data_IF_089414093126
#
_entry.id   IF_089414093126
#
_cell.length_a   1.000
_cell.length_b   1.000
_cell.length_c   1.000
_cell.angle_alpha   90.00
_cell.angle_beta   90.00
_cell.angle_gamma   90.00
#
_symmetry.space_group_name_H-M   'P 1'
#
loop_
_entity.id
_entity.type
_entity.pdbx_description
1 polymer ?
#
# COMPACT_ATOMS: atom_id res chain seq x y z
N UNK A 1 -10.38 13.55 -3.66
CA UNK A 1 -9.46 13.25 -4.32
C UNK A 1 -9.06 12.61 -5.25
N UNK A 2 -7.72 13.20 -5.84
CA UNK A 2 -7.78 12.34 -7.38
C UNK A 2 -5.95 11.85 -6.81
N UNK A 3 -5.75 10.52 -7.27
CA UNK A 3 -4.28 10.17 -7.02
C UNK A 3 -3.33 10.49 -8.49
N UNK A 4 -2.45 10.48 -8.35
CA UNK A 4 -1.23 10.71 -9.32
C UNK A 4 -1.26 9.52 -9.96
N UNK A 5 -1.39 8.37 -9.75
CA UNK A 5 -1.55 7.52 -10.18
C UNK A 5 -2.77 6.39 -10.43
N UNK A 6 -2.81 5.71 -11.85
CA UNK A 6 -4.71 4.97 -11.84
C UNK A 6 -3.95 3.58 -11.53
N UNK A 7 -4.47 3.13 -10.08
CA UNK A 7 -4.15 1.68 -9.82
C UNK A 7 -4.98 1.01 -9.36
N UNK A 8 -5.25 -0.29 -9.31
CA UNK A 8 -6.55 -1.35 -8.77
C UNK A 8 -6.39 -1.34 -7.29
N UNK A 9 -7.28 -1.45 -7.04
CA UNK A 9 -7.05 -1.82 -5.55
C UNK A 9 -7.30 -0.14 -4.79
N UNK A 10 -7.12 0.87 -5.28
CA UNK A 10 -7.14 2.68 -4.44
C UNK A 10 -8.24 2.43 -3.92
N UNK A 11 -7.72 3.25 -2.99
CA UNK A 11 -8.91 3.36 -1.69
C UNK A 11 -9.75 4.24 -1.49
N UNK A 12 -9.39 5.46 -2.47
CA UNK A 12 -10.04 6.31 -2.46
C UNK A 12 -11.77 6.47 -2.75
N UNK A 13 -12.15 5.42 -3.02
CA UNK A 13 -13.64 5.23 -2.92
C UNK A 13 -14.26 4.49 -1.65
N UNK A 14 -13.43 4.12 -0.66
CA UNK A 14 -13.65 3.67 0.66
C UNK A 14 -13.18 4.97 1.76
N UNK A 15 -12.31 5.52 1.60
CA UNK A 15 -11.70 6.30 2.29
C UNK A 15 -12.55 7.00 3.75
N UNK A 16 -13.72 7.49 3.28
CA UNK A 16 -14.46 8.08 4.26
C UNK A 16 -15.17 6.78 4.72
N UNK A 17 -15.01 5.57 4.74
CA UNK A 17 -15.26 4.56 5.95
C UNK A 17 -13.95 4.12 6.13
N UNK A 18 -13.06 4.08 5.78
CA UNK A 18 -11.53 3.86 5.95
C UNK A 18 -11.10 4.80 7.22
N UNK A 19 -11.68 5.83 7.21
CA UNK A 19 -10.50 7.01 7.89
C UNK A 19 -11.72 6.86 9.52
N UNK A 20 -13.04 6.52 9.70
CA UNK A 20 -13.26 6.19 11.24
C UNK A 20 -12.90 5.22 11.86
N UNK A 21 -12.02 4.04 11.18
CA UNK A 21 -11.18 3.29 11.43
C UNK A 21 -9.50 3.35 12.07
N UNK A 22 -9.06 4.41 11.69
CA UNK A 22 -7.78 4.61 11.61
C UNK A 22 -7.59 5.31 13.07
N UNK A 23 -6.91 5.31 13.99
CA UNK A 23 -6.35 5.95 15.10
C UNK A 23 -5.45 7.09 15.01
N UNK A 24 -5.39 8.16 16.08
CA UNK A 24 -4.67 8.80 15.81
C UNK A 24 -3.21 7.89 16.14
N UNK A 25 -1.66 8.96 15.46
CA UNK A 25 -0.37 7.82 16.14
C UNK A 25 0.29 9.18 15.87
N UNK A 26 1.72 9.10 16.11
CA UNK A 26 2.76 9.76 15.55
C UNK A 26 3.51 9.26 13.78
N UNK A 27 3.33 7.78 13.78
CA UNK A 27 3.25 7.61 11.82
C UNK A 27 2.60 6.70 11.51
N UNK A 28 2.31 7.11 10.07
CA UNK A 28 1.32 5.86 9.52
C UNK A 28 2.36 5.06 9.07
N UNK A 29 2.10 3.68 9.10
CA UNK A 29 3.14 2.65 8.40
C UNK A 29 2.17 1.86 7.42
N UNK A 30 2.59 1.79 6.38
CA UNK A 30 1.98 1.23 4.75
C UNK A 30 2.39 0.86 4.01
N UNK A 31 2.92 -0.88 4.31
CA UNK A 31 3.42 -1.52 3.88
C UNK A 31 3.30 -1.87 2.45
N UNK A 32 2.03 -1.53 1.83
CA UNK A 32 1.69 -1.90 0.83
C UNK A 32 1.12 -0.40 0.07
N UNK A 33 1.96 0.61 -0.61
CA UNK A 33 1.89 1.97 -0.69
C UNK A 33 0.75 2.36 -2.17
N UNK A 34 0.71 0.96 -3.04
CA UNK A 34 -0.12 1.49 -4.17
C UNK A 34 -0.24 2.97 -4.43
N UNK A 35 -1.68 2.76 -4.97
CA UNK A 35 -1.28 4.67 -5.15
C UNK A 35 -1.52 5.85 -3.95
N UNK A 36 -0.92 5.35 -3.24
CA UNK A 36 -0.78 6.26 -1.44
C UNK A 36 -2.06 6.83 -1.27
N UNK A 37 -3.07 6.48 -1.70
CA UNK A 37 -4.80 7.15 -1.04
C UNK A 37 -4.77 7.40 0.01
N UNK A 38 -4.24 6.52 1.13
CA UNK A 38 -4.48 6.52 2.25
C UNK A 38 -3.57 7.45 2.98
N UNK A 39 -2.16 7.88 2.69
CA UNK A 39 -1.06 8.65 3.27
C UNK A 39 -1.93 10.10 2.83
N UNK A 40 -2.75 9.86 1.54
CA UNK A 40 -3.19 11.69 0.77
C UNK A 40 -3.89 12.14 1.62
N UNK A 41 -4.90 11.11 1.91
CA UNK A 41 -6.53 11.51 3.10
C UNK A 41 -6.19 11.45 3.87
N UNK A 42 -5.43 11.36 4.52
CA UNK A 42 -4.70 11.39 6.47
C UNK A 42 -3.77 12.34 6.41
N UNK A 43 -3.78 12.93 8.00
CA UNK A 43 -2.81 13.68 8.42
C UNK A 43 -2.13 13.42 10.00
N UNK A 44 -1.68 12.12 9.63
CA UNK A 44 -0.48 11.66 10.76
C UNK A 44 0.85 12.79 10.39
N UNK A 45 1.61 13.57 11.62
CA UNK A 45 2.81 14.03 11.90
C UNK A 45 3.88 13.18 10.79
N UNK A 46 4.05 12.17 10.26
CA UNK A 46 4.82 11.04 9.67
C UNK A 46 4.47 9.88 8.98
N UNK A 47 5.30 9.27 8.01
CA UNK A 47 4.27 8.19 6.67
C UNK A 47 5.68 7.07 7.00
N UNK A 48 5.36 6.68 7.21
CA UNK A 48 6.76 5.42 6.36
C UNK A 48 5.79 4.67 5.20
N UNK A 49 6.16 4.88 3.48
CA UNK A 49 5.09 3.90 2.91
C UNK A 49 6.36 2.89 2.35
N UNK A 50 5.54 2.36 1.77
CA UNK A 50 6.74 0.96 1.16
C UNK A 50 6.08 -0.11 0.45
N UNK A 51 6.69 -0.24 -0.40
CA UNK A 51 5.87 -1.35 -1.77
C UNK A 51 7.06 -2.00 -2.56
N UNK A 52 6.90 -3.39 -2.72
CA UNK A 52 8.02 -3.82 -3.42
C UNK A 52 8.18 -3.92 -4.78
N UNK A 53 7.25 -2.90 -5.57
CA UNK A 53 7.46 -2.42 -7.05
C UNK A 53 8.30 -1.20 -6.94
N UNK A 54 9.53 -1.06 -7.54
CA UNK A 54 10.74 -0.88 -7.55
C UNK A 54 10.62 0.86 -8.34
N UNK A 55 9.85 0.56 -9.25
CA UNK A 55 8.92 1.77 -10.39
C UNK A 55 8.09 2.54 -9.57
N UNK A 56 7.29 2.31 -8.53
CA UNK A 56 6.12 2.91 -7.91
C UNK A 56 7.18 3.75 -7.11
N UNK A 57 7.96 3.43 -6.20
CA UNK A 57 8.91 3.64 -5.48
C UNK A 57 9.82 4.81 -5.80
N UNK A 58 10.04 4.28 -6.70
CA UNK A 58 11.03 5.29 -7.66
C UNK A 58 10.55 6.42 -8.04
N UNK A 59 9.05 6.85 -8.85
CA UNK A 59 7.98 7.80 -8.83
C UNK A 59 8.01 8.42 -8.20
N UNK A 60 7.28 7.95 -6.38
CA UNK A 60 7.87 8.78 -4.88
C UNK A 60 8.89 8.95 -5.00
N UNK A 61 9.64 8.82 -4.55
CA UNK A 61 10.90 9.27 -4.38
C UNK A 61 11.29 10.78 -5.88
N UNK A 62 11.51 10.11 -6.27
CA UNK A 62 11.60 11.41 -7.34
C UNK A 62 10.60 12.59 -7.05
N UNK A 63 9.66 12.42 -7.11
CA UNK A 63 8.94 13.06 -6.76
C UNK A 63 8.86 14.28 -5.49
N UNK A 64 9.12 13.31 -4.77
CA UNK A 64 9.71 13.93 -3.29
C UNK A 64 10.84 14.97 -3.31
N UNK A 65 12.06 14.64 -3.87
CA UNK A 65 13.44 14.63 -4.29
C UNK A 65 13.32 16.23 -5.57
N UNK A 66 12.70 15.89 -6.81
CA UNK A 66 12.55 16.78 -7.59
C UNK A 66 11.25 16.77 -8.74
N UNK A 67 10.38 17.49 -8.15
CA UNK A 67 9.16 16.83 -8.91
C UNK A 67 9.02 18.26 -10.00
N UNK A 68 9.33 19.25 -10.53
CA UNK A 68 9.72 19.77 -11.85
C UNK A 68 9.98 18.96 -12.38
N UNK A 69 11.26 18.53 -12.03
CA UNK A 69 12.12 17.72 -13.73
C UNK A 69 10.75 16.53 -13.95
N UNK A 70 10.25 15.39 -12.99
CA UNK A 70 9.16 14.93 -13.56
C UNK A 70 8.08 15.79 -14.34
N UNK A 71 7.50 16.46 -13.55
CA UNK A 71 6.70 17.70 -14.46
C UNK A 71 6.97 17.37 -15.92
N UNK A 72 8.01 18.38 -16.35
CA UNK A 72 8.82 18.73 -17.31
C UNK A 72 9.05 17.35 -18.20
N UNK A 73 9.59 16.31 -18.59
CA UNK A 73 9.20 15.80 -19.23
C UNK A 73 8.45 14.91 -19.31
N UNK A 74 7.40 14.62 -18.19
CA UNK A 74 6.27 13.80 -18.14
C UNK A 74 5.28 14.77 -19.39
N UNK A 75 5.40 16.39 -18.58
CA UNK A 75 4.31 17.05 -19.62
C UNK A 75 4.70 17.03 -21.43
N UNK A 76 6.02 17.12 -21.78
CA UNK A 76 6.30 16.67 -23.08
C UNK A 76 6.07 15.74 -23.81
N UNK A 77 5.98 14.01 -22.85
CA UNK A 77 5.72 13.08 -23.23
C UNK A 77 3.93 13.30 -23.92
N UNK A 78 3.10 13.68 -22.50
CA UNK A 78 1.45 13.78 -22.83
C UNK A 78 0.85 14.72 -23.69
N UNK A 79 1.58 15.89 -24.39
CA UNK A 79 1.66 16.50 -25.23
C UNK A 79 2.12 16.00 -26.57
N UNK A 80 2.94 15.23 -26.73
CA UNK A 80 3.24 14.41 -27.85
C UNK A 80 3.13 13.71 -28.25
N UNK A 81 2.72 12.44 -27.26
CA UNK A 81 3.09 11.13 -27.17
C UNK A 81 1.98 10.20 -27.16
N UNK A 82 1.14 10.66 -28.00
CA UNK A 82 -0.70 9.61 -28.21
C UNK A 82 -0.80 8.99 -28.98
N UNK A 83 0.05 8.31 -29.89
CA UNK A 83 0.12 7.11 -30.61
C UNK A 83 0.53 5.90 -29.86
N UNK A 84 -0.17 4.83 -30.63
CA UNK A 84 0.35 3.02 -30.23
C UNK A 84 1.74 3.08 -30.63
N UNK A 85 2.47 3.72 -31.94
CA UNK A 85 4.06 3.62 -32.46
C UNK A 85 4.76 4.13 -31.25
N UNK A 86 4.52 5.58 -30.48
CA UNK A 86 4.93 6.54 -29.22
C UNK A 86 4.95 5.72 -27.96
N UNK A 87 3.37 5.30 -27.92
CA UNK A 87 3.42 4.10 -26.38
C UNK A 87 4.53 3.45 -26.19
N UNK A 88 4.76 2.39 -27.18
CA UNK A 88 5.35 1.01 -27.40
C UNK A 88 7.15 1.46 -27.49
N UNK A 89 7.36 2.90 -28.46
CA UNK A 89 8.59 3.17 -28.26
C UNK A 89 8.59 3.81 -26.66
N UNK A 90 8.47 4.43 -25.89
CA UNK A 90 8.60 4.86 -24.42
C UNK A 90 8.08 3.75 -23.03
N UNK A 91 7.68 2.28 -23.74
CA UNK A 91 7.68 1.23 -23.28
C UNK A 91 9.12 0.23 -23.21
N UNK A 92 9.73 0.80 -24.37
CA UNK A 92 10.93 0.09 -25.06
C UNK A 92 12.14 0.31 -24.45
N UNK A 93 11.80 2.17 -24.04
CA UNK A 93 12.88 2.94 -23.46
C UNK A 93 13.14 2.42 -22.03
N UNK A 94 11.70 2.36 -21.33
CA UNK A 94 11.54 2.33 -19.85
C UNK A 94 11.89 0.54 -19.48
N UNK A 95 11.83 -0.32 -20.56
CA UNK A 95 12.13 -1.15 -20.20
C UNK A 95 13.36 -1.69 -20.51
N UNK A 96 14.59 -0.97 -21.74
CA UNK A 96 15.64 -1.25 -21.74
C UNK A 96 16.79 -0.13 -21.75
N UNK A 97 16.68 1.08 -21.93
CA UNK A 97 17.42 2.16 -21.68
C UNK A 97 17.64 2.42 -20.39
N UNK A 98 19.17 3.26 -20.76
CA UNK A 98 19.66 3.41 -19.43
C UNK A 98 19.25 5.23 -19.15
N UNK A 99 18.67 5.08 -18.41
CA UNK A 99 17.73 6.49 -18.15
C UNK A 99 18.36 6.91 -16.32
N UNK A 100 17.89 7.70 -16.41
CA UNK A 100 17.76 8.60 -15.09
C UNK A 100 17.29 7.76 -14.35
N UNK A 101 16.70 8.00 -12.89
CA UNK A 101 15.70 8.01 -11.90
C UNK A 101 14.40 8.63 -12.41
N UNK A 102 14.56 10.15 -12.34
CA UNK A 102 13.62 11.23 -13.25
C UNK A 102 12.92 10.99 -14.29
N UNK A 103 13.71 10.52 -15.13
CA UNK A 103 13.27 10.29 -16.76
C UNK A 103 12.91 8.66 -16.89
N UNK A 104 13.09 7.82 -15.58
CA UNK A 104 12.43 6.46 -15.42
C UNK A 104 10.94 6.65 -14.93
N UNK A 105 10.58 8.09 -13.80
CA UNK A 105 9.37 7.94 -12.92
C UNK A 105 8.37 8.62 -13.54
N UNK A 106 9.30 9.37 -14.78
CA UNK A 106 8.64 10.39 -15.79
C UNK A 106 7.66 9.34 -16.86
N UNK A 107 8.03 8.02 -17.06
CA UNK A 107 8.02 7.02 -18.39
C UNK A 107 7.05 6.18 -17.61
N UNK A 108 7.36 5.78 -16.56
CA UNK A 108 6.26 5.30 -15.34
C UNK A 108 4.96 5.88 -15.55
N UNK A 109 4.73 7.14 -15.32
CA UNK A 109 3.50 8.10 -14.91
C UNK A 109 3.11 8.21 -16.28
N UNK A 110 3.54 8.25 -17.42
CA UNK A 110 3.41 8.25 -18.98
C UNK A 110 2.57 7.38 -19.16
N UNK A 111 3.78 6.24 -19.26
CA UNK A 111 2.93 4.12 -19.26
C UNK A 111 1.39 3.60 -18.82
N UNK A 112 1.50 3.98 -17.26
CA UNK A 112 0.62 4.02 -16.39
C UNK A 112 -0.68 5.29 -17.34
N UNK A 113 -0.72 6.08 -17.03
CA UNK A 113 -1.39 7.14 -17.86
C UNK A 113 -2.37 6.69 -19.01
N UNK A 114 -1.48 6.44 -20.17
CA UNK A 114 -1.49 6.07 -21.38
C UNK A 114 -2.30 4.38 -21.46
N UNK A 115 -1.44 3.52 -20.87
CA UNK A 115 -1.39 2.20 -20.79
C UNK A 115 -3.14 1.86 -20.54
N UNK A 116 -3.34 0.24 -21.15
CA UNK A 116 -4.81 -0.16 -20.89
C UNK A 116 -4.76 -0.03 -19.56
N UNK A 117 -6.00 0.26 -19.18
CA UNK A 117 -7.33 0.53 -17.77
C UNK A 117 -5.93 1.22 -16.72
N UNK A 118 -4.80 1.55 -16.99
CA UNK A 118 -3.85 1.96 -16.12
C UNK A 118 -3.05 1.27 -15.02
N UNK A 119 -3.46 -0.58 -15.63
CA UNK A 119 -3.18 -1.27 -15.13
C UNK A 119 -1.06 -1.61 -14.87
N UNK A 120 -0.51 -1.84 -13.87
CA UNK A 120 0.71 -2.15 -13.46
C UNK A 120 0.91 -3.12 -13.57
N UNK A 121 2.20 -3.95 -14.58
CA UNK A 121 2.20 -5.35 -14.94
C UNK A 121 3.11 -5.22 -15.73
N UNK A 122 4.18 -6.56 -15.34
CA UNK A 122 5.52 -6.87 -15.72
C UNK A 122 5.22 -8.14 -16.36
N UNK A 123 6.08 -8.91 -16.94
CA UNK A 123 6.38 -10.44 -17.06
C UNK A 123 6.78 -11.29 -16.46
N UNK A 124 7.33 -12.49 -16.32
CA UNK A 124 8.56 -13.23 -15.72
C UNK A 124 10.00 -12.51 -15.89
N UNK A 125 10.29 -11.50 -16.94
CA UNK A 125 11.66 -10.92 -16.99
C UNK A 125 11.68 -9.45 -16.20
N UNK A 126 10.44 -9.28 -15.97
CA UNK A 126 10.29 -7.99 -14.72
C UNK A 126 10.63 -7.15 -16.23
N UNK A 127 9.49 -7.00 -17.01
CA UNK A 127 9.42 -5.78 -18.40
C UNK A 127 8.10 -5.58 -18.11
N UNK A 128 7.82 -4.21 -17.99
CA UNK A 128 6.66 -3.78 -18.13
C UNK A 128 5.93 -4.25 -19.67
N UNK A 129 4.93 -4.79 -19.10
CA UNK A 129 3.70 -5.00 -20.62
C UNK A 129 2.73 -4.65 -20.63
N UNK A 130 1.79 -3.95 -20.35
CA UNK A 130 1.00 -3.29 -20.11
C UNK A 130 0.54 -2.86 -21.77
N UNK A 131 -0.43 -3.40 -22.65
CA UNK A 131 -0.76 -2.58 -23.77
C UNK A 131 -0.96 -1.28 -23.76
N UNK A 132 -1.12 -0.50 -24.68
CA UNK A 132 -1.69 0.62 -24.89
C UNK A 132 -3.13 1.12 -25.08
N UNK A 133 -3.90 2.07 -24.37
CA UNK A 133 -5.12 2.13 -23.67
C UNK A 133 -6.03 2.97 -24.62
N UNK A 134 -5.58 3.56 -25.54
CA UNK A 134 -6.37 4.17 -27.01
C UNK A 134 -7.19 5.69 -26.31
N UNK A 135 -6.93 5.77 -25.22
CA UNK A 135 -7.44 6.97 -24.71
C UNK A 135 -7.34 8.57 -25.62
N UNK A 136 -8.39 8.80 -26.23
CA UNK A 136 -8.61 10.51 -26.63
C UNK A 136 -7.22 11.24 -26.41
N UNK A 137 -7.46 11.21 -25.14
CA UNK A 137 -6.66 13.07 -24.30
C UNK A 137 -6.52 11.98 -22.62
N UNK A 138 -5.34 11.68 -22.83
CA UNK A 138 -5.13 10.96 -20.95
C UNK A 138 -4.83 12.18 -20.53
N UNK A 139 -5.33 12.18 -18.74
CA UNK A 139 -5.18 13.14 -17.62
C UNK A 139 -3.52 13.22 -17.11
N UNK A 140 -3.51 14.80 -17.66
CA UNK A 140 -1.89 14.79 -16.85
C UNK A 140 -2.06 15.18 -15.44
N UNK A 141 -1.39 14.55 -14.23
CA UNK A 141 -1.93 15.05 -13.18
C UNK A 141 -0.96 15.87 -12.31
N UNK A 142 -0.87 17.19 -12.92
CA UNK A 142 0.51 17.83 -12.53
C UNK A 142 0.15 18.14 -11.17
N UNK A 143 -1.08 19.25 -10.95
CA UNK A 143 -1.61 19.50 -9.48
C UNK A 143 -1.80 18.55 -8.47
N UNK A 144 -1.95 17.39 -8.88
CA UNK A 144 -1.50 16.16 -7.81
C UNK A 144 -0.07 15.81 -7.91
N UNK A 145 0.95 15.92 -8.42
CA UNK A 145 1.83 15.53 -8.29
C UNK A 145 2.75 16.42 -7.35
N UNK A 146 2.25 17.68 -7.51
CA UNK A 146 2.62 19.05 -6.83
C UNK A 146 2.14 18.98 -4.65
N UNK A 147 0.48 18.65 -5.16
CA UNK A 147 0.11 18.65 -3.49
C UNK A 147 1.09 17.38 -2.86
N UNK A 148 1.26 15.99 -4.17
CA UNK A 148 1.85 14.90 -3.09
C UNK A 148 3.37 15.39 -2.58
N UNK A 149 4.38 16.32 -3.42
CA UNK A 149 5.31 16.39 -3.35
C UNK A 149 5.17 17.22 -1.84
N UNK A 150 4.40 18.20 -1.23
CA UNK A 150 4.38 18.68 -0.42
C UNK A 150 3.65 18.19 1.20
N UNK A 151 3.11 16.99 0.41
CA UNK A 151 2.59 15.79 1.90
C UNK A 151 4.06 14.96 1.90
N UNK A 152 4.57 14.60 0.61
CA UNK A 152 6.08 13.49 0.60
C UNK A 152 7.25 14.12 1.53
N UNK A 153 7.20 15.28 1.91
CA UNK A 153 7.96 16.06 2.98
C UNK A 153 7.96 15.30 4.08
N UNK A 154 7.17 14.77 4.49
CA UNK A 154 6.74 13.82 5.51
C UNK A 154 6.86 12.59 5.84
N UNK A 155 7.17 12.17 4.78
CA UNK A 155 6.84 10.55 4.05
C UNK A 155 8.48 10.00 4.22
N UNK A 156 8.95 9.28 4.84
CA UNK A 156 9.80 8.31 4.27
C UNK A 156 9.54 7.01 2.93
N UNK A 157 9.97 6.94 1.80
CA UNK A 157 9.64 5.91 0.63
C UNK A 157 10.64 4.78 1.10
N UNK A 158 10.43 3.31 0.84
CA UNK A 158 11.20 2.51 0.35
C UNK A 158 10.76 1.43 -0.06
N UNK A 159 11.37 0.79 -0.89
CA UNK A 159 11.48 -0.37 -1.78
C UNK A 159 11.55 -1.10 -1.01
N UNK A 160 10.64 -2.06 -0.52
CA UNK A 160 10.51 -3.32 0.61
C UNK A 160 9.63 -4.02 0.64
N UNK A 161 9.52 -5.43 1.02
CA UNK A 161 8.69 -6.19 1.51
C UNK A 161 7.67 -5.79 2.55
N UNK A 162 6.33 -6.36 2.65
CA UNK A 162 5.58 -6.39 3.50
C UNK A 162 6.28 -6.39 4.87
N UNK A 163 6.83 -7.76 4.94
CA UNK A 163 7.49 -8.46 6.32
C UNK A 163 9.00 -7.31 6.69
N UNK A 164 9.72 -6.52 6.04
CA UNK A 164 10.90 -5.74 5.92
C UNK A 164 10.10 -4.49 6.43
N UNK A 165 9.15 -3.91 6.34
CA UNK A 165 8.08 -2.67 6.22
C UNK A 165 7.89 -3.16 7.60
N UNK A 166 6.97 -4.03 8.28
CA UNK A 166 6.94 -4.06 9.14
C UNK A 166 7.88 -4.51 10.31
N UNK A 167 8.63 -4.80 10.56
CA UNK A 167 10.27 -4.87 11.17
C UNK A 167 10.54 -3.49 11.52
N UNK A 168 10.35 -2.66 10.53
CA UNK A 168 10.75 -1.04 10.65
C UNK A 168 9.38 -0.43 11.86
N UNK A 169 8.54 -0.81 12.27
CA UNK A 169 7.86 -0.45 13.18
C UNK A 169 8.31 0.52 15.08
N UNK A 170 8.06 1.48 15.09
CA UNK A 170 8.31 1.86 16.33
C UNK A 170 7.33 2.58 17.19
N UNK A 171 7.49 2.16 18.60
CA UNK A 171 6.76 2.56 19.24
C UNK A 171 5.45 4.11 18.99
N UNK A 172 4.30 4.20 18.45
CA UNK A 172 3.38 5.01 18.36
C UNK A 172 2.80 5.27 16.98
N UNK A 173 3.66 4.13 16.32
CA UNK A 173 3.14 3.72 15.04
C UNK A 173 1.88 2.96 14.66
N UNK A 174 1.30 3.78 13.56
CA UNK A 174 -0.47 2.60 13.50
C UNK A 174 -0.47 2.20 11.79
N UNK A 175 -0.19 0.99 12.17
CA UNK A 175 0.01 -0.36 10.85
C UNK A 175 -1.81 -0.15 10.12
N UNK A 176 -1.55 0.27 8.48
CA UNK A 176 -2.56 0.42 7.66
C UNK A 176 -1.90 -0.60 6.50
N UNK A 177 -2.88 -1.87 6.43
CA UNK A 177 -2.52 -2.51 5.07
C UNK A 177 -3.21 -2.99 4.18
N UNK A 178 -3.05 -2.54 3.06
CA UNK A 178 -4.12 -2.87 1.95
C UNK A 178 -3.42 -3.85 0.91
N UNK A 179 -3.37 -5.38 1.62
CA UNK A 179 -2.52 -6.40 0.35
C UNK A 179 -3.05 -6.68 -0.93
N UNK A 180 -2.28 -7.42 -2.18
CA UNK A 180 -3.48 -7.68 -3.24
C UNK A 180 -3.95 -8.87 -2.76
N UNK A 181 -5.72 -8.85 -2.88
CA UNK A 181 -7.29 -9.50 -2.31
C UNK A 181 -7.02 -10.89 -2.60
N UNK A 182 -7.31 -11.42 -1.94
CA UNK A 182 -7.85 -13.29 -2.36
C UNK A 182 -8.26 -13.42 -3.68
N UNK A 183 -7.95 -14.36 -4.12
CA UNK A 183 -8.68 -14.23 -5.52
C UNK A 183 -8.72 -13.51 -7.04
N UNK A 184 -7.99 -12.19 -6.55
CA UNK A 184 -7.70 -11.47 -7.25
C UNK A 184 -6.57 -11.62 -7.92
N UNK A 185 -6.51 -11.84 -9.54
CA UNK A 185 -5.03 -11.82 -10.07
C UNK A 185 -4.61 -10.78 -10.61
N UNK A 186 -3.44 -10.13 -9.52
CA UNK A 186 -3.04 -8.78 -9.58
C UNK A 186 -1.20 -9.36 -9.87
N UNK A 187 -1.37 -8.97 -11.42
CA UNK A 187 0.30 -9.20 -12.12
C UNK A 187 1.04 -8.19 -11.37
N UNK A 188 1.23 -7.64 -10.38
CA UNK A 188 2.13 -6.63 -9.60
C UNK A 188 3.12 -6.50 -9.57
N UNK A 189 3.78 -8.01 -9.41
CA UNK A 189 4.96 -8.90 -9.07
C UNK A 189 5.30 -9.81 -9.83
N UNK A 190 6.33 -10.56 -10.08
CA UNK A 190 6.76 -11.98 -10.92
C UNK A 190 6.19 -13.07 -10.07
N UNK A 191 6.14 -12.98 -8.55
CA UNK A 191 5.84 -14.27 -8.00
C UNK A 191 4.09 -14.36 -7.58
N UNK A 192 3.39 -13.25 -7.59
CA UNK A 192 2.32 -13.04 -7.42
C UNK A 192 2.07 -13.08 -5.38
N UNK A 193 0.85 -13.20 -5.23
CA UNK A 193 0.54 -12.71 -3.38
C UNK A 193 -0.33 -13.85 -3.12
N UNK A 194 0.13 -15.02 -2.40
CA UNK A 194 -0.41 -16.42 -2.37
C UNK A 194 -1.50 -16.03 -1.35
N UNK A 195 -2.08 -17.33 -0.80
CA UNK A 195 -2.80 -17.84 0.13
C UNK A 195 -1.83 -17.90 1.32
N UNK A 196 -0.52 -18.75 1.19
CA UNK A 196 0.34 -18.66 2.23
C UNK A 196 1.00 -17.38 2.92
N UNK A 197 1.09 -16.25 2.08
CA UNK A 197 1.61 -15.15 2.19
C UNK A 197 0.40 -14.48 2.71
N UNK A 198 -0.87 -14.56 2.68
CA UNK A 198 -2.18 -13.85 3.48
C UNK A 198 -2.20 -14.52 4.68
N UNK A 199 -1.86 -15.38 4.57
CA UNK A 199 -1.57 -16.26 6.16
C UNK A 199 -0.05 -16.18 6.84
N UNK A 200 0.73 -16.03 6.47
CA UNK A 200 1.71 -15.30 6.94
C UNK A 200 1.81 -13.99 7.49
N UNK A 201 1.02 -13.01 6.59
CA UNK A 201 1.44 -11.18 7.06
C UNK A 201 0.30 -11.24 7.81
N UNK A 202 -1.13 -12.25 8.00
CA UNK A 202 -2.13 -12.14 8.88
C UNK A 202 -1.45 -12.30 10.29
N UNK A 203 -0.49 -13.16 10.75
CA UNK A 203 0.47 -13.94 12.06
C UNK A 203 1.37 -12.43 12.17
N UNK A 204 2.00 -11.69 11.33
CA UNK A 204 2.69 -10.83 11.69
C UNK A 204 2.17 -9.80 11.91
N UNK A 205 0.47 -9.23 11.98
CA UNK A 205 -0.25 -8.27 12.12
C UNK A 205 -0.42 -8.22 13.22
N UNK A 206 -1.23 -9.58 13.82
CA UNK A 206 -1.59 -10.27 15.05
C UNK A 206 -0.30 -10.02 16.56
N UNK A 207 0.40 -10.51 15.74
CA UNK A 207 1.51 -9.79 16.87
C UNK A 207 1.94 -9.00 16.93
N UNK A 208 2.09 -8.07 15.98
CA UNK A 208 2.66 -6.13 16.13
C UNK A 208 1.21 -5.70 16.76
N UNK A 209 -0.09 -6.34 16.71
CA UNK A 209 -1.12 -5.70 17.71
C UNK A 209 -1.17 -6.05 18.67
N UNK A 210 -0.34 -7.39 19.40
CA UNK A 210 0.01 -8.02 20.82
C UNK A 210 1.53 -6.88 21.58
N UNK A 211 1.91 -6.67 20.38
CA UNK A 211 3.31 -5.53 21.03
C UNK A 211 3.15 -3.93 20.99
N UNK A 212 1.75 -3.89 20.61
CA UNK A 212 0.99 -2.22 21.24
C UNK A 212 0.93 -1.59 19.76
N UNK A 213 1.19 -2.04 18.45
CA UNK A 213 0.95 -1.34 17.68
C UNK A 213 -1.17 -1.38 16.76
N UNK A 214 -1.59 0.10 16.57
CA UNK A 214 -2.66 -0.56 16.06
C UNK A 214 -2.91 -1.10 14.67
N UNK A 215 -3.84 -2.13 14.41
CA UNK A 215 -3.47 -2.32 13.04
C UNK A 215 -5.14 -2.33 12.42
N UNK A 216 -4.54 -2.16 10.85
CA UNK A 216 -5.87 -1.73 10.31
C UNK A 216 -5.71 -2.29 8.89
N UNK A 217 -6.47 -3.36 8.62
CA UNK A 217 -6.43 -4.03 7.47
C UNK A 217 -7.98 -4.06 6.23
N UNK A 218 -7.31 -3.94 5.07
CA UNK A 218 -8.83 -4.09 4.30
C UNK A 218 -8.44 -5.08 3.02
N UNK A 219 -8.86 -5.86 3.08
CA UNK A 219 -9.52 -7.13 2.67
C UNK A 219 -10.68 -7.37 1.74
N UNK A 220 -11.05 -8.01 0.63
CA UNK A 220 -12.10 -8.88 -0.10
C UNK A 220 -12.79 -10.07 1.75
N UNK A 221 -14.19 -9.54 1.63
CA UNK A 221 -15.35 -10.61 2.48
C UNK A 221 -14.91 -11.71 1.70
N UNK A 222 -14.05 -12.62 2.44
CA UNK A 222 -13.92 -14.50 2.17
C UNK A 222 -14.16 -15.07 3.43
N UNK A 223 -14.12 -16.56 3.13
CA UNK A 223 -13.99 -17.40 4.52
C UNK A 223 -12.70 -17.24 4.43
N UNK A 224 -12.03 -17.29 3.85
CA UNK A 224 -10.84 -17.18 4.03
C UNK A 224 -10.04 -15.75 4.76
N UNK A 225 -10.31 -15.13 4.57
CA UNK A 225 -10.46 -13.50 5.14
C UNK A 225 -10.77 -13.35 6.48
N UNK A 226 -12.40 -14.07 6.50
CA UNK A 226 -12.71 -14.12 7.73
C UNK A 226 -11.88 -14.83 9.02
N UNK A 227 -11.12 -16.10 8.65
CA UNK A 227 -11.08 -17.20 9.46
C UNK A 227 -9.33 -16.45 9.27
N UNK A 228 -8.55 -15.81 8.96
CA UNK A 228 -7.34 -15.02 9.19
C UNK A 228 -7.73 -13.85 9.68
N UNK A 229 -8.70 -12.48 9.79
CA UNK A 229 -8.88 -11.54 10.58
C UNK A 229 -9.82 -12.30 11.90
N UNK A 230 -9.94 -13.63 11.86
CA UNK A 230 -10.69 -14.08 13.11
C UNK A 230 -10.74 -13.30 14.60
N UNK A 231 -9.62 -12.50 15.10
CA UNK A 231 -9.42 -12.06 16.41
C UNK A 231 -9.27 -10.71 16.30
N UNK A 232 -9.36 -10.03 15.01
CA UNK A 232 -10.04 -8.87 14.90
C UNK A 232 -10.92 -8.18 14.71
N UNK A 233 -11.83 -6.80 14.80
CA UNK A 233 -12.98 -6.54 14.83
C UNK A 233 -13.17 -5.86 13.42
N UNK A 234 -14.23 -6.63 12.80
CA UNK A 234 -14.52 -7.35 11.47
C UNK A 234 -15.40 -5.76 10.81
N UNK A 235 -15.20 -4.89 9.93
CA UNK A 235 -16.44 -4.02 9.95
C UNK A 235 -16.42 -4.66 8.39
N UNK A 236 -17.80 -4.82 7.83
CA UNK A 236 -18.11 -4.87 6.60
C UNK A 236 -18.75 -4.02 5.91
N UNK A 237 -18.21 -3.73 4.67
CA UNK A 237 -18.31 -2.94 3.72
C UNK A 237 -18.71 -3.17 2.49
N UNK A 238 -19.04 -2.49 1.52
CA UNK A 238 -19.69 -2.37 -0.08
C UNK A 238 -18.84 -1.17 -0.59
N UNK A 239 -18.09 -2.17 -1.81
CA UNK A 239 -17.00 -1.42 -2.17
C UNK A 239 -17.52 -1.01 -3.80
N UNK A 240 -17.84 -0.27 -4.24
CA UNK A 240 -17.85 -0.01 -6.11
C UNK A 240 -16.30 -0.58 -6.71
N UNK A 241 -17.15 -1.22 -7.63
CA UNK A 241 -15.62 -2.06 -8.74
C UNK A 241 -15.30 -0.58 -9.42
N UNK A 242 -14.35 0.25 -9.20
CA UNK A 242 -13.42 0.89 -10.54
C UNK A 242 -13.00 0.38 -11.75
N UNK A 243 -12.69 -0.90 -11.69
CA UNK A 243 -12.18 -1.79 -12.80
C UNK A 243 -12.86 -2.78 -13.06
N UNK A 244 -13.19 -3.02 -14.36
CA UNK A 244 -13.65 -4.68 -14.79
C UNK A 244 -14.67 -5.49 -14.35
N UNK A 245 -15.98 -4.73 -14.41
CA UNK A 245 -17.42 -5.23 -14.55
C UNK A 245 -17.65 -5.57 -15.81
N UNK A 246 -17.68 -7.10 -16.00
CA UNK A 246 -18.35 -7.44 -17.69
C UNK A 246 -19.56 -6.96 -17.29
N UNK A 247 -20.45 -7.03 -18.46
CA UNK A 247 -21.95 -6.72 -18.56
C UNK A 247 -22.82 -7.97 -17.59
N UNK A 248 -23.04 -7.33 -16.54
CA UNK A 248 -24.27 -8.42 -16.02
C UNK A 248 -23.74 -8.96 -14.73
N UNK A 249 -21.81 -8.46 -14.02
CA UNK A 249 -21.93 -8.58 -12.89
C UNK A 249 -22.07 -7.42 -11.87
N UNK A 250 -22.33 -7.75 -10.54
CA UNK A 250 -22.73 -6.58 -9.77
C UNK A 250 -20.98 -5.48 -9.74
N UNK A 251 -21.93 -4.73 -9.52
CA UNK A 251 -21.14 -3.05 -9.72
C UNK A 251 -20.14 -3.11 -8.59
N UNK A 252 -20.61 -3.82 -7.42
CA UNK A 252 -20.17 -3.77 -6.00
C UNK A 252 -19.76 -5.01 -5.64
N UNK A 253 -18.20 -4.94 -4.81
CA UNK A 253 -17.73 -6.42 -3.61
C UNK A 253 -18.15 -6.11 -2.39
N UNK A 254 -18.05 -6.92 -1.74
CA UNK A 254 -18.57 -7.38 -0.36
C UNK A 254 -16.92 -7.20 -0.04
N UNK A 255 -16.07 -5.98 0.79
CA UNK A 255 -14.93 -6.07 1.61
C UNK A 255 -15.51 -5.96 2.65
N UNK A 256 -13.70 -5.96 3.78
CA UNK A 256 -14.19 -5.97 5.15
C UNK A 256 -12.61 -4.94 5.63
N UNK A 257 -12.88 -4.00 6.41
CA UNK A 257 -12.10 -3.21 7.24
C UNK A 257 -12.27 -4.05 8.70
N UNK A 258 -10.62 -5.00 8.77
CA UNK A 258 -10.30 -5.44 9.87
C UNK A 258 -9.27 -4.37 10.92
N UNK A 259 -10.04 -4.75 12.17
CA UNK A 259 -9.33 -3.97 13.29
C UNK A 259 -9.03 -4.22 14.59
N UNK A 260 -7.88 -4.00 14.83
CA UNK A 260 -6.98 -4.45 16.12
C UNK A 260 -6.55 -3.38 16.76
N UNK A 261 -7.20 -3.36 18.06
CA UNK A 261 -6.36 -2.20 18.73
C UNK A 261 -4.98 -2.47 19.35
N UNK A 262 -4.10 -1.54 19.88
CA UNK A 262 -3.15 -1.67 20.33
C UNK A 262 -3.47 -2.71 21.35
N UNK A 263 -3.15 -4.14 21.73
CA UNK A 263 -3.14 -4.76 22.89
C UNK A 263 -2.26 -4.95 23.75
N UNK A 264 -1.97 -4.55 24.79
CA UNK A 264 -0.80 -4.81 25.65
C UNK A 264 -1.10 -6.16 26.46
N UNK A 265 -0.87 -7.27 25.97
CA UNK A 265 -0.92 -8.42 27.02
C UNK A 265 0.55 -9.00 27.46
N UNK A 266 0.66 -7.86 28.46
CA UNK A 266 1.74 -7.72 29.58
C UNK A 266 1.21 -9.04 30.12
N UNK A 267 1.91 -10.48 30.57
CA UNK A 267 1.58 -10.87 31.80
C UNK A 267 2.41 -10.00 32.73
N UNK A 268 1.96 -8.81 33.70
CA UNK A 268 2.44 -8.75 34.96
C UNK A 268 2.96 -9.96 35.76
N UNK A 269 4.32 -10.84 35.92
CA UNK A 269 4.30 -11.69 36.73
C UNK A 269 5.05 -11.31 37.87
N UNK A 270 4.89 -9.15 38.30
CA UNK A 270 4.83 -9.47 39.02
C UNK A 270 3.75 -8.73 40.04
N UNK A 271 2.16 -9.13 39.39
CA UNK A 271 0.95 -9.21 39.71
C UNK A 271 0.62 -9.64 40.89
N UNK A 272 1.34 -11.19 40.84
CA UNK A 272 1.38 -12.49 41.53
C UNK A 272 1.63 -11.90 43.29
N UNK A 273 0.22 -12.16 44.11
CA UNK A 273 0.56 -11.73 45.68
C UNK A 273 2.03 -12.56 45.92
N UNK A 274 2.95 -11.53 46.92
CA UNK A 274 3.86 -11.77 47.29
C UNK A 274 4.26 -12.92 48.56
N UNK A 275 4.26 -13.88 47.82
CA UNK A 275 4.25 -14.72 48.70
C UNK A 275 6.03 -15.00 49.35
N UNK A 276 6.16 -14.26 50.31
CA UNK A 276 7.33 -14.55 51.09
C UNK A 276 7.64 -15.66 51.65
N UNK A 277 8.25 -16.55 51.23
CA UNK A 277 8.07 -18.14 52.01
C UNK A 277 9.68 -17.75 53.65
N UNK A 278 8.72 -16.78 54.50
CA UNK A 278 9.45 -17.13 55.35
C UNK A 278 10.10 -18.47 56.11
N UNK A 279 11.37 -19.03 56.13
CA UNK A 279 11.78 -20.28 56.22
C UNK A 279 12.59 -19.56 58.14
N UNK A 280 12.01 -20.66 58.94
CA UNK A 280 11.89 -19.91 60.62
C UNK A 280 13.08 -21.39 60.34
N UNK A 281 14.78 -20.97 60.68
CA UNK A 281 15.69 -22.03 61.21
C UNK A 281 15.40 -22.64 63.05
N UNK A 282 14.89 -23.29 62.72
CA UNK A 282 14.82 -23.78 64.57
C UNK A 282 16.01 -24.87 64.70
N UNK A 283 17.01 -24.23 65.32
CA UNK A 283 18.12 -24.58 65.67
C UNK A 283 18.08 -26.44 66.76
N UNK A 284 18.21 -27.16 66.80
CA UNK A 284 17.87 -27.99 68.02
C UNK A 284 18.85 -27.93 68.65
N UNK A 285 18.79 -28.00 70.37
CA UNK A 285 19.47 -28.34 71.36
C UNK A 285 19.97 -29.91 71.47
#
# INVERSE_FOLDING_TARGET
MTTILKWAGNKTAIMPELIKHLPAGSRLVEPFAGSCAVMMATDYPHYLVADINHDLINLYLMIQTDHEAVIQIARELFKDFNSDVQYYRVRQHFNYSISNEVEKAAYFLYLNRHGYRGLCRYNQKGEYNNPYGHYKKPYFPENEIRTFAEKAKRATFICASYDETLALLQAGDVVYCDPPYDGTFSGYHTAGFTEDDQCHMASILERRSSEGHPVIVSNSDTSLTRSLYRNFTRHRITAKRSIGVAAGESKSAAEIIATKSAGWFGVDLASGPDISVETEVRAWQ
#
